data_IF_047590307360
#
_entry.id   IF_047590307360
#
_cell.length_a   1.000
_cell.length_b   1.000
_cell.length_c   1.000
_cell.angle_alpha   90.00
_cell.angle_beta   90.00
_cell.angle_gamma   90.00
#
_symmetry.space_group_name_H-M   'P 1'
#
loop_
_entity.id
_entity.type
_entity.pdbx_description
1 polymer ?
#
# COMPACT_ATOMS: atom_id res chain seq x y z
N UNK A 1 -3.14 16.13 15.59
CA UNK A 1 -1.43 15.66 16.08
C UNK A 1 -0.64 14.47 16.19
N UNK A 2 -1.46 13.33 16.87
CA UNK A 2 -1.45 12.45 16.97
C UNK A 2 -0.42 11.72 15.71
N UNK A 3 -1.24 11.56 14.88
CA UNK A 3 -0.48 10.87 13.40
C UNK A 3 0.72 11.27 12.78
N UNK A 4 1.21 11.92 13.56
CA UNK A 4 2.50 12.92 12.88
C UNK A 4 3.58 12.65 14.48
N UNK A 5 3.23 12.12 15.59
CA UNK A 5 3.76 11.99 16.66
C UNK A 5 4.78 10.51 16.51
N UNK A 6 6.39 11.30 15.92
CA UNK A 6 6.78 10.51 15.77
C UNK A 6 7.61 10.06 17.15
N UNK A 7 7.89 8.53 17.57
CA UNK A 7 8.98 7.60 18.49
C UNK A 7 9.95 8.10 18.52
N UNK A 8 10.63 8.48 19.90
CA UNK A 8 11.58 9.33 20.11
C UNK A 8 12.11 11.06 19.63
N UNK A 9 11.26 11.60 18.63
CA UNK A 9 10.80 13.30 18.45
C UNK A 9 10.31 13.67 19.13
N UNK A 10 8.54 13.12 19.41
CA UNK A 10 7.75 13.74 19.78
C UNK A 10 7.03 12.87 21.05
N UNK A 11 6.47 13.59 22.05
CA UNK A 11 5.76 12.67 22.76
C UNK A 11 4.48 11.78 22.48
N UNK A 12 3.86 11.17 23.20
CA UNK A 12 2.35 10.64 22.52
C UNK A 12 1.40 11.33 22.89
N UNK A 13 0.69 11.30 21.79
CA UNK A 13 -0.71 12.32 22.35
C UNK A 13 -2.15 11.54 23.09
N UNK A 14 -2.19 11.73 24.33
CA UNK A 14 -3.04 11.52 24.73
C UNK A 14 -4.59 11.75 24.00
N UNK A 15 -5.64 10.93 23.17
CA UNK A 15 -6.93 10.96 23.32
C UNK A 15 -7.77 10.07 23.94
N UNK A 16 -8.61 10.55 24.42
CA UNK A 16 -9.96 9.80 25.03
C UNK A 16 -8.74 8.52 26.41
N UNK A 17 -7.94 9.16 27.14
CA UNK A 17 -7.58 8.47 27.85
C UNK A 17 -6.59 7.36 27.11
N UNK A 18 -6.29 6.79 25.47
CA UNK A 18 -5.28 6.17 25.15
C UNK A 18 -4.17 6.94 24.47
N UNK A 19 -2.94 6.67 24.89
CA UNK A 19 -2.03 7.07 24.00
C UNK A 19 -1.69 6.88 22.72
N UNK A 20 -1.27 7.72 21.84
CA UNK A 20 -1.23 7.42 20.33
C UNK A 20 0.42 7.93 20.10
N UNK A 21 0.88 7.23 18.97
CA UNK A 21 1.85 8.10 18.53
C UNK A 21 1.79 8.22 16.94
N UNK A 22 2.61 8.22 16.08
CA UNK A 22 2.32 8.59 14.68
C UNK A 22 1.76 7.27 14.11
N UNK A 23 0.92 7.46 13.18
CA UNK A 23 0.42 6.26 12.06
C UNK A 23 1.55 5.25 11.63
N UNK A 24 2.20 6.09 10.45
CA UNK A 24 3.54 5.56 9.39
C UNK A 24 4.11 4.57 10.18
N UNK A 25 4.32 4.35 11.65
CA UNK A 25 5.23 3.29 12.47
C UNK A 25 4.40 1.71 11.97
N UNK A 26 2.98 1.91 11.72
CA UNK A 26 2.55 0.86 11.52
C UNK A 26 1.57 0.50 10.13
N UNK A 27 1.48 1.73 9.60
CA UNK A 27 1.12 1.50 8.02
C UNK A 27 1.00 3.29 7.54
N UNK A 28 2.26 2.99 7.16
CA UNK A 28 2.41 4.70 6.25
C UNK A 28 1.81 5.08 5.18
N UNK A 29 1.31 3.74 4.18
CA UNK A 29 0.55 4.27 2.80
C UNK A 29 -0.85 3.16 3.25
N UNK A 30 -2.17 4.28 3.67
CA UNK A 30 -3.26 3.60 4.58
C UNK A 30 -4.19 2.64 2.58
N UNK A 31 -3.97 2.19 2.55
CA UNK A 31 -4.36 1.44 1.29
C UNK A 31 -5.28 0.16 1.67
N UNK A 32 -5.64 -0.14 2.79
CA UNK A 32 -6.48 -1.32 3.34
C UNK A 32 -7.49 -0.28 3.67
N UNK A 33 -7.15 0.53 4.98
CA UNK A 33 -8.16 1.48 4.93
C UNK A 33 -8.90 2.21 3.86
N UNK A 34 -7.76 2.76 2.87
CA UNK A 34 -8.73 3.38 1.40
C UNK A 34 -9.77 2.27 1.05
N UNK A 35 -9.46 0.61 0.92
CA UNK A 35 -10.26 0.43 0.11
C UNK A 35 -11.25 -0.21 0.86
N UNK A 36 -11.32 -0.25 2.13
CA UNK A 36 -12.61 -0.70 3.00
C UNK A 36 -13.54 0.63 3.15
N UNK A 37 -12.68 1.75 2.99
CA UNK A 37 -13.97 2.64 2.69
C UNK A 37 -14.78 2.99 1.14
N UNK A 38 -15.02 2.10 0.63
CA UNK A 38 -15.26 1.66 -0.83
C UNK A 38 -14.26 2.39 -1.47
N UNK A 39 -13.06 2.56 -1.55
CA UNK A 39 -12.61 3.54 -2.83
C UNK A 39 -12.69 2.38 -3.81
N UNK A 40 -12.83 3.01 -5.27
CA UNK A 40 -12.55 1.56 -6.62
C UNK A 40 -11.22 2.24 -7.23
N UNK A 41 -10.93 3.45 -6.65
CA UNK A 41 -9.36 3.76 -7.73
C UNK A 41 -8.60 4.86 -6.24
N UNK A 42 -7.41 3.84 -5.91
CA UNK A 42 -6.56 4.87 -5.30
C UNK A 42 -5.56 5.51 -5.78
N UNK A 43 -5.54 6.97 -5.51
CA UNK A 43 -4.32 7.63 -6.24
C UNK A 43 -2.84 7.91 -4.87
N UNK A 44 -1.67 6.53 -5.04
CA UNK A 44 -1.01 6.97 -4.45
C UNK A 44 0.30 8.01 -3.99
N UNK A 45 -0.03 8.87 -3.23
CA UNK A 45 1.45 10.03 -3.15
C UNK A 45 2.03 9.56 -2.03
N UNK A 46 3.75 8.90 -2.73
CA UNK A 46 4.80 8.61 -1.64
C UNK A 46 6.12 8.88 -1.56
N UNK A 47 6.90 9.90 -0.53
CA UNK A 47 8.22 10.23 -0.68
C UNK A 47 9.02 8.90 -0.21
N UNK A 48 9.66 8.64 -1.53
CA UNK A 48 10.96 7.41 -1.20
C UNK A 48 11.94 8.09 -1.29
N UNK A 49 12.77 7.96 -0.12
CA UNK A 49 13.64 8.51 0.22
C UNK A 49 14.90 7.52 -0.60
N UNK A 50 15.91 7.84 -1.36
CA UNK A 50 16.86 6.59 -1.87
C UNK A 50 17.70 6.54 -0.94
N UNK A 51 17.48 5.05 -0.34
CA UNK A 51 18.67 4.99 0.94
C UNK A 51 19.69 4.97 0.86
N UNK A 52 20.65 4.80 -0.54
CA UNK A 52 21.79 4.85 -0.85
C UNK A 52 21.97 6.44 -1.36
N UNK A 53 21.18 7.41 -1.49
CA UNK A 53 21.65 8.85 -1.51
C UNK A 53 21.67 8.98 -0.33
N UNK A 54 21.37 8.77 0.66
CA UNK A 54 21.53 8.85 2.43
C UNK A 54 23.15 8.89 2.81
N UNK A 55 23.87 9.75 3.06
CA UNK A 55 25.36 9.78 3.26
C UNK A 55 25.85 8.94 4.65
N UNK A 56 26.06 7.98 4.87
CA UNK A 56 26.55 7.19 6.04
C UNK A 56 27.42 7.81 7.01
N UNK A 57 27.76 8.68 6.80
CA UNK A 57 28.78 9.63 7.14
C UNK A 57 28.40 10.48 8.80
N UNK A 58 27.84 10.05 9.32
CA UNK A 58 27.69 10.52 10.93
C UNK A 58 26.95 9.59 11.16
N UNK A 59 26.90 8.82 11.53
CA UNK A 59 26.71 7.51 13.08
C UNK A 59 27.25 7.77 14.00
N UNK A 60 27.73 9.25 14.72
CA UNK A 60 28.23 9.91 15.80
C UNK A 60 27.97 9.48 16.71
N UNK A 61 26.09 9.06 17.37
CA UNK A 61 25.86 8.73 17.93
C UNK A 61 24.44 7.40 18.14
N UNK A 62 24.10 6.96 19.52
CA UNK A 62 22.83 5.99 19.04
C UNK A 62 21.61 6.53 18.15
N UNK A 63 21.34 8.14 18.53
CA UNK A 63 20.59 8.81 17.44
C UNK A 63 20.98 8.98 16.63
N UNK A 64 21.35 9.45 16.05
CA UNK A 64 21.70 9.18 14.45
C UNK A 64 21.50 7.51 13.78
N UNK A 65 21.47 6.96 14.43
CA UNK A 65 21.66 5.24 14.38
C UNK A 65 20.25 4.83 14.76
N UNK A 66 19.53 5.69 15.23
CA UNK A 66 17.99 5.80 15.59
C UNK A 66 17.09 6.14 13.87
N UNK A 67 17.75 7.12 13.92
CA UNK A 67 17.38 7.95 12.70
C UNK A 67 17.00 7.47 11.40
N UNK A 68 18.44 6.58 11.30
CA UNK A 68 18.88 5.95 10.01
C UNK A 68 18.09 4.53 9.99
N UNK A 69 17.67 3.86 11.45
CA UNK A 69 17.17 2.72 11.15
C UNK A 69 15.52 3.37 10.53
N UNK A 70 15.01 4.33 11.15
CA UNK A 70 13.65 4.74 11.46
C UNK A 70 13.54 4.84 9.66
N UNK A 71 14.61 5.68 8.77
CA UNK A 71 14.44 5.87 7.64
C UNK A 71 14.65 4.99 6.72
N UNK A 72 15.03 3.73 7.01
CA UNK A 72 14.88 2.27 6.44
C UNK A 72 14.13 1.63 6.47
N UNK A 73 13.52 2.08 7.30
CA UNK A 73 11.93 1.45 7.83
C UNK A 73 10.70 1.45 6.78
N UNK A 74 11.34 3.13 6.79
CA UNK A 74 9.89 3.99 6.16
C UNK A 74 9.96 3.60 4.79
N UNK A 75 11.26 3.62 4.18
CA UNK A 75 11.95 3.11 2.62
C UNK A 75 11.22 1.81 2.43
N UNK A 76 11.63 1.16 3.04
CA UNK A 76 11.05 -0.45 2.84
C UNK A 76 9.73 -0.93 3.03
N UNK A 77 8.86 -0.17 3.63
CA UNK A 77 7.50 -0.41 3.81
C UNK A 77 6.60 0.66 2.50
N UNK A 78 7.31 1.48 2.23
CA UNK A 78 6.47 1.97 0.97
C UNK A 78 7.30 1.29 0.22
N UNK A 79 7.82 0.95 -0.30
CA UNK A 79 8.31 -0.21 -1.62
C UNK A 79 7.65 -1.54 -1.57
N UNK A 80 7.35 -2.00 -0.15
CA UNK A 80 6.43 -3.19 -0.47
C UNK A 80 4.64 -2.60 -0.29
N UNK A 81 4.74 -1.28 -0.25
CA UNK A 81 3.06 -1.04 -0.45
C UNK A 81 2.62 -0.64 -2.06
N UNK A 82 3.98 0.00 -2.52
CA UNK A 82 3.89 -0.12 -4.18
C UNK A 82 4.31 -1.47 -4.35
N UNK A 83 4.96 -1.96 -4.46
CA UNK A 83 4.69 -3.90 -4.78
C UNK A 83 3.65 -4.84 -4.82
N UNK A 84 2.79 -4.62 -3.39
CA UNK A 84 1.13 -4.91 -3.11
C UNK A 84 0.44 -4.53 -4.08
N UNK A 85 0.58 -2.98 -4.25
CA UNK A 85 -0.68 -2.07 -4.84
C UNK A 85 -0.15 -2.86 -6.79
N UNK A 86 0.76 -2.95 -7.16
CA UNK A 86 1.08 -3.49 -8.42
C UNK A 86 0.65 -5.02 -8.34
N UNK A 87 1.03 -5.75 -7.44
CA UNK A 87 0.37 -7.09 -7.27
C UNK A 87 -0.99 -7.22 -7.50
N UNK A 88 -2.10 -5.92 -6.60
CA UNK A 88 -3.54 -6.30 -7.08
C UNK A 88 -3.44 -5.69 -8.54
N UNK A 89 -3.41 -5.02 -8.41
CA UNK A 89 -3.46 -4.28 -10.38
C UNK A 89 -3.34 -5.39 -10.96
N UNK A 90 -2.66 -6.18 -11.26
CA UNK A 90 -1.66 -7.07 -11.81
C UNK A 90 -2.79 -8.48 -11.76
N UNK A 91 -3.56 -8.56 -10.54
CA UNK A 91 -4.69 -9.82 -10.46
C UNK A 91 -6.06 -9.51 -10.70
N UNK A 92 -6.51 -7.68 -10.72
CA UNK A 92 -7.40 -7.08 -10.80
C UNK A 92 -7.60 -7.83 -12.80
N UNK A 93 -6.65 -7.05 -13.31
CA UNK A 93 -6.77 -7.55 -14.85
C UNK A 93 -6.54 -8.56 -15.71
N UNK A 94 -5.60 -9.82 -14.42
CA UNK A 94 -5.93 -10.89 -14.90
C UNK A 94 -7.88 -11.67 -14.77
N UNK A 95 -8.51 -11.92 -13.43
CA UNK A 95 -9.26 -11.78 -12.93
C UNK A 95 -10.54 -11.14 -14.27
N UNK A 96 -10.56 -9.90 -14.19
CA UNK A 96 -11.01 -9.38 -15.80
C UNK A 96 -10.93 -10.20 -16.93
N UNK A 97 -9.78 -10.48 -17.74
CA UNK A 97 -9.59 -11.45 -18.57
C UNK A 97 -9.99 -12.79 -18.65
N UNK A 98 -10.22 -13.04 -17.55
CA UNK A 98 -10.90 -14.50 -17.19
C UNK A 98 -12.25 -14.61 -17.31
N UNK A 99 -12.93 -13.70 -17.02
CA UNK A 99 -14.16 -13.43 -16.74
C UNK A 99 -14.91 -13.35 -17.83
N UNK A 100 -14.33 -12.52 -19.16
CA UNK A 100 -14.23 -11.91 -20.38
C UNK A 100 -14.33 -13.20 -21.31
N UNK A 101 -13.28 -13.82 -21.07
CA UNK A 101 -12.86 -15.41 -21.97
C UNK A 101 -14.62 -16.06 -21.78
N UNK A 102 -14.79 -16.45 -20.12
CA UNK A 102 -15.85 -16.99 -19.93
C UNK A 102 -17.23 -16.88 -20.83
N UNK A 103 -17.28 -15.89 -20.80
CA UNK A 103 -18.29 -14.53 -21.10
C UNK A 103 -18.70 -14.99 -22.81
N UNK A 104 -17.36 -14.72 -23.57
CA UNK A 104 -17.47 -14.99 -24.78
C UNK A 104 -17.75 -16.41 -25.34
N UNK A 105 -17.06 -17.28 -24.18
CA UNK A 105 -17.54 -18.79 -24.52
C UNK A 105 -18.50 -19.36 -24.78
N UNK A 106 -19.47 -18.82 -23.38
CA UNK A 106 -20.72 -18.73 -22.98
C UNK A 106 -21.94 -18.10 -24.18
N UNK A 107 -21.35 -17.19 -24.84
CA UNK A 107 -22.26 -16.46 -25.75
C UNK A 107 -21.93 -17.35 -27.38
N UNK A 108 -20.87 -17.86 -27.48
CA UNK A 108 -20.59 -18.77 -28.30
C UNK A 108 -21.71 -20.58 -29.02
N UNK A 109 -21.54 -21.08 -27.43
CA UNK A 109 -22.24 -21.87 -27.29
C UNK A 109 -24.07 -21.82 -26.97
N UNK A 110 -24.13 -20.52 -26.42
CA UNK A 110 -25.83 -19.79 -26.89
C UNK A 110 -25.88 -19.93 -28.35
N UNK A 111 -25.39 -19.01 -28.86
CA UNK A 111 -25.52 -18.91 -30.41
C UNK A 111 -25.56 -20.35 -31.25
N UNK A 112 -24.30 -20.88 -30.56
CA UNK A 112 -24.49 -22.46 -31.61
C UNK A 112 -26.05 -23.40 -31.49
N UNK A 113 -25.86 -23.21 -30.02
CA UNK A 113 -27.49 -23.84 -29.61
C UNK A 113 -28.64 -23.11 -30.23
N UNK A 114 -28.89 -21.74 -30.42
CA UNK A 114 -30.08 -21.34 -31.30
C UNK A 114 -29.91 -21.87 -32.77
N UNK A 115 -28.72 -22.00 -33.28
CA UNK A 115 -28.35 -22.44 -35.37
C UNK A 115 -28.75 -23.51 -35.33
N UNK A 116 -28.30 -24.49 -34.26
CA UNK A 116 -28.48 -25.40 -34.46
C UNK A 116 -30.17 -26.26 -34.19
N UNK A 117 -30.94 -25.34 -33.59
CA UNK A 117 -32.75 -25.39 -33.40
C UNK A 117 -33.49 -25.09 -34.51
N UNK A 118 -32.71 -24.32 -35.28
CA UNK A 118 -33.83 -23.99 -36.67
C UNK A 118 -33.61 -25.24 -37.85
#
# INVERSE_FOLDING_TARGET
MASTALPGFFPPVDINGHLYCDGGVVMNTPTLPAIRAGADVLHMIYMDPDVKEIPLAKFRNTLDTFDRMLTIQFATNINKDIEQAERINRGLVAMERALRDESEAGQQTQDFVKAASQ
#
